data_IF_497885409507
#
_entry.id   IF_497885409507
#
_cell.length_a   1.000
_cell.length_b   1.000
_cell.length_c   1.000
_cell.angle_alpha   90.00
_cell.angle_beta   90.00
_cell.angle_gamma   90.00
#
_symmetry.space_group_name_H-M   'P 1'
#
loop_
_entity.id
_entity.type
_entity.pdbx_description
1 polymer ?
#
# COMPACT_ATOMS: atom_id res chain seq x y z
N UNK A 1 14.13 -6.32 -10.66
CA UNK A 1 14.92 -7.03 -11.64
C UNK A 1 14.08 -7.89 -12.46
N UNK A 2 14.90 -8.27 -13.44
CA UNK A 2 13.94 -8.75 -14.49
C UNK A 2 13.10 -9.72 -14.39
N UNK A 3 13.48 -10.65 -13.17
CA UNK A 3 12.79 -11.82 -11.87
C UNK A 3 11.16 -10.92 -12.05
N UNK A 4 11.24 -10.08 -11.38
CA UNK A 4 10.14 -9.30 -10.92
C UNK A 4 9.25 -9.17 -11.97
N UNK A 5 9.41 -8.74 -13.14
CA UNK A 5 8.61 -8.25 -14.22
C UNK A 5 8.06 -9.97 -14.86
N UNK A 6 8.65 -10.83 -14.75
CA UNK A 6 8.34 -11.94 -15.42
C UNK A 6 7.40 -12.40 -14.61
N UNK A 7 7.25 -12.77 -13.23
CA UNK A 7 6.33 -13.40 -12.21
C UNK A 7 5.51 -12.52 -12.27
N UNK A 8 5.08 -10.97 -12.25
CA UNK A 8 4.17 -10.18 -12.66
C UNK A 8 3.34 -10.23 -13.55
N UNK A 9 4.04 -10.54 -14.66
CA UNK A 9 3.28 -10.75 -15.79
C UNK A 9 2.24 -12.12 -16.19
N UNK A 10 3.18 -13.22 -15.36
CA UNK A 10 2.53 -14.48 -15.05
C UNK A 10 1.49 -14.41 -14.51
N UNK A 11 1.41 -13.74 -13.07
CA UNK A 11 0.19 -13.16 -12.34
C UNK A 11 -0.67 -12.44 -12.65
N UNK A 12 -0.58 -11.28 -13.78
CA UNK A 12 -2.01 -10.76 -14.75
C UNK A 12 -2.24 -12.23 -15.23
N UNK A 13 -1.57 -12.42 -16.28
CA UNK A 13 -2.03 -13.71 -16.80
C UNK A 13 -2.98 -14.92 -16.32
N UNK A 14 -2.66 -14.87 -15.30
CA UNK A 14 -3.37 -16.08 -14.12
C UNK A 14 -4.82 -15.30 -13.66
N UNK A 15 -4.89 -13.91 -13.30
CA UNK A 15 -6.04 -12.83 -13.09
C UNK A 15 -6.78 -12.85 -14.23
N UNK A 16 -6.27 -12.42 -14.72
CA UNK A 16 -7.08 -12.35 -16.41
C UNK A 16 -8.15 -13.47 -16.30
N UNK A 17 -7.79 -14.36 -16.18
CA UNK A 17 -8.35 -15.61 -16.77
C UNK A 17 -9.75 -16.27 -15.43
N UNK A 18 -9.44 -15.46 -14.46
CA UNK A 18 -10.55 -14.97 -13.00
C UNK A 18 -11.82 -14.17 -13.72
N UNK A 19 -11.63 -13.35 -14.58
CA UNK A 19 -12.64 -12.35 -14.44
C UNK A 19 -12.63 -11.33 -13.45
N UNK A 20 -11.85 -11.21 -12.43
CA UNK A 20 -11.43 -10.42 -11.48
C UNK A 20 -10.80 -9.01 -11.74
N UNK A 21 -11.58 -7.87 -11.72
CA UNK A 21 -11.17 -6.45 -11.60
C UNK A 21 -9.96 -6.71 -11.13
N UNK A 22 -8.94 -6.69 -11.23
CA UNK A 22 -7.66 -6.97 -10.63
C UNK A 22 -6.50 -5.35 -10.65
N UNK A 23 -6.00 -5.14 -9.79
CA UNK A 23 -4.53 -4.07 -10.58
C UNK A 23 -2.97 -4.95 -9.41
N UNK A 24 -2.52 -4.73 -10.69
CA UNK A 24 -0.93 -5.61 -10.44
C UNK A 24 0.04 -4.21 -10.84
N UNK A 25 0.79 -4.74 -9.85
CA UNK A 25 2.06 -3.42 -9.75
C UNK A 25 3.32 -4.15 -10.27
N UNK A 26 4.20 -3.70 -11.09
CA UNK A 26 6.06 -3.94 -10.73
C UNK A 26 6.54 -3.37 -9.36
N UNK A 27 6.84 -4.02 -8.48
CA UNK A 27 7.48 -3.47 -7.55
C UNK A 27 9.12 -2.83 -7.48
N UNK A 28 8.80 -1.24 -7.65
CA UNK A 28 10.14 -0.62 -7.32
C UNK A 28 10.67 -0.04 -6.20
N UNK A 29 12.62 -0.78 -5.96
CA UNK A 29 13.35 -0.65 -5.12
C UNK A 29 14.24 -0.56 -5.35
N UNK A 30 14.80 0.57 -5.44
CA UNK A 30 16.77 1.04 -5.47
C UNK A 30 17.68 0.97 -4.38
N UNK A 31 16.78 1.71 -3.21
CA UNK A 31 17.74 1.41 -1.91
C UNK A 31 17.24 0.26 -0.89
N UNK A 32 18.43 -0.01 -0.14
CA UNK A 32 18.00 -0.43 1.44
C UNK A 32 17.19 -2.08 1.51
N UNK A 33 17.01 -2.72 0.22
CA UNK A 33 16.64 -3.92 -0.11
C UNK A 33 18.02 -5.27 0.02
N UNK A 34 17.31 -5.94 -0.36
CA UNK A 34 18.60 -7.58 -0.33
C UNK A 34 19.09 -7.75 -1.93
N UNK A 35 20.21 -7.89 -1.42
CA UNK A 35 20.89 -7.81 -3.32
C UNK A 35 19.82 -8.45 -4.39
N UNK A 36 18.95 -9.47 -3.86
CA UNK A 36 18.36 -10.31 -4.97
C UNK A 36 17.04 -9.36 -5.97
N UNK A 37 16.81 -8.65 -4.41
CA UNK A 37 15.77 -8.06 -5.14
C UNK A 37 15.40 -6.48 -5.13
N UNK A 38 16.48 -5.55 -5.20
CA UNK A 38 16.94 -4.15 -5.09
C UNK A 38 17.13 -4.52 -6.60
N UNK A 39 16.31 -3.48 -7.30
CA UNK A 39 16.94 -2.68 -8.45
C UNK A 39 18.43 -1.68 -8.51
N UNK A 40 19.24 -1.67 -9.52
CA UNK A 40 20.71 -1.29 -9.56
C UNK A 40 20.60 0.17 -9.43
N UNK A 41 19.45 1.03 -9.60
CA UNK A 41 19.31 2.48 -9.86
C UNK A 41 17.72 2.38 -9.93
N UNK A 42 17.78 3.91 -9.62
CA UNK A 42 16.58 4.80 -9.87
C UNK A 42 15.90 4.62 -11.58
N UNK A 43 17.18 5.06 -12.75
CA UNK A 43 17.05 4.57 -13.28
C UNK A 43 16.62 3.46 -14.49
N UNK A 44 17.48 2.75 -13.93
CA UNK A 44 17.35 1.41 -14.22
C UNK A 44 15.70 1.16 -13.83
N UNK A 45 14.92 0.98 -12.54
CA UNK A 45 13.78 0.95 -12.04
C UNK A 45 12.40 1.69 -12.85
N UNK A 46 12.87 3.22 -13.25
CA UNK A 46 11.92 3.55 -14.54
C UNK A 46 11.99 3.21 -15.28
N UNK A 47 13.51 2.75 -16.01
CA UNK A 47 13.36 2.41 -17.47
C UNK A 47 12.53 0.95 -17.82
N UNK A 48 12.39 -0.15 -16.22
CA UNK A 48 12.04 -1.11 -16.32
C UNK A 48 10.46 -1.14 -16.05
N UNK A 49 10.18 -0.03 -15.29
CA UNK A 49 8.66 0.18 -15.17
C UNK A 49 8.24 0.60 -16.53
N UNK A 50 8.92 1.38 -17.36
CA UNK A 50 8.19 1.89 -18.55
C UNK A 50 7.74 0.59 -19.46
N UNK A 51 8.95 -0.19 -19.70
CA UNK A 51 9.21 -1.05 -20.31
C UNK A 51 7.73 -2.59 -20.04
N UNK A 52 7.74 -2.50 -18.69
CA UNK A 52 6.75 -3.47 -18.70
C UNK A 52 5.32 -2.79 -18.47
N UNK A 53 4.91 -1.57 -18.86
CA UNK A 53 3.39 -1.26 -18.86
C UNK A 53 3.62 -1.21 -20.36
N UNK A 54 4.90 -0.88 -21.30
CA UNK A 54 4.71 -0.73 -22.80
C UNK A 54 4.23 -2.52 -23.18
N UNK A 55 4.90 -3.27 -22.52
CA UNK A 55 4.76 -4.79 -22.63
C UNK A 55 3.50 -5.19 -22.40
N UNK A 56 2.87 -4.83 -21.39
CA UNK A 56 1.36 -5.19 -20.85
C UNK A 56 0.31 -4.49 -21.45
N UNK A 57 0.09 -3.31 -22.11
CA UNK A 57 -0.52 -2.47 -23.00
C UNK A 57 -1.66 -2.81 -23.73
N UNK A 58 -2.75 -2.71 -23.15
CA UNK A 58 -3.88 -3.02 -24.04
C UNK A 58 -4.32 -4.74 -23.58
N UNK A 59 -3.75 -5.43 -23.37
CA UNK A 59 -3.50 -7.04 -23.74
C UNK A 59 -4.35 -7.76 -22.52
N UNK A 60 -4.59 -6.95 -21.37
CA UNK A 60 -5.68 -7.45 -20.66
C UNK A 60 -7.00 -6.60 -20.39
N UNK A 61 -8.20 -7.16 -20.18
CA UNK A 61 -9.45 -6.62 -19.92
C UNK A 61 -9.55 -6.03 -18.46
N UNK A 62 -9.62 -7.44 -17.62
CA UNK A 62 -9.55 -7.11 -16.29
C UNK A 62 -8.82 -6.47 -15.34
N UNK A 63 -6.95 -6.90 -15.89
CA UNK A 63 -6.50 -6.44 -15.18
C UNK A 63 -5.42 -5.30 -15.57
N UNK A 64 -5.30 -4.31 -14.63
CA UNK A 64 -4.78 -3.34 -14.93
C UNK A 64 -3.24 -2.72 -14.20
N UNK A 65 -2.72 -2.10 -14.74
CA UNK A 65 -1.57 -1.55 -13.91
C UNK A 65 -1.85 -0.88 -12.87
N UNK A 66 -0.77 -1.05 -11.37
CA UNK A 66 -0.64 0.11 -10.61
C UNK A 66 0.81 0.57 -10.38
N UNK A 67 1.09 1.25 -10.23
CA UNK A 67 2.73 1.71 -9.49
C UNK A 67 2.78 1.45 -8.33
N UNK A 68 3.51 0.48 -7.89
CA UNK A 68 4.29 0.16 -6.76
C UNK A 68 5.57 0.37 -5.84
N UNK A 69 5.64 1.68 -5.95
CA UNK A 69 6.86 1.96 -4.86
C UNK A 69 6.82 0.82 -3.60
N UNK A 70 7.91 0.68 -3.51
CA UNK A 70 7.62 -0.73 -2.26
C UNK A 70 7.17 -0.16 -1.18
N UNK A 71 7.76 0.89 -0.38
CA UNK A 71 7.69 1.96 0.78
C UNK A 71 8.90 2.99 0.77
N UNK A 72 8.67 4.35 1.15
CA UNK A 72 9.52 4.82 1.41
C UNK A 72 11.26 4.92 1.60
N UNK A 73 11.50 3.65 2.73
CA UNK A 73 12.76 3.71 2.95
C UNK A 73 13.45 2.61 2.08
N UNK A 74 12.82 2.27 0.69
CA UNK A 74 13.48 1.57 -0.03
C UNK A 74 13.33 2.19 -1.56
N UNK A 75 13.31 3.31 -1.82
CA UNK A 75 12.81 4.38 -3.10
C UNK A 75 13.65 5.65 -2.60
N UNK A 76 14.91 5.93 -3.50
CA UNK A 76 15.51 7.11 -3.25
C UNK A 76 14.22 8.41 -3.67
N UNK A 77 14.88 9.29 -3.55
CA UNK A 77 14.39 10.84 -4.09
C UNK A 77 13.98 10.78 -5.97
N UNK A 78 15.52 9.82 -6.31
CA UNK A 78 15.42 10.56 -8.06
C UNK A 78 14.07 9.05 -8.49
N UNK A 79 14.29 7.69 -7.61
CA UNK A 79 13.49 6.95 -7.87
C UNK A 79 11.70 7.18 -7.61
N UNK A 80 11.19 7.93 -6.42
CA UNK A 80 10.04 8.40 -6.48
C UNK A 80 9.69 9.55 -7.73
N UNK A 81 10.87 10.88 -7.68
CA UNK A 81 10.22 11.48 -9.35
C UNK A 81 10.07 11.16 -10.24
N UNK A 82 10.87 10.07 -10.84
CA UNK A 82 10.70 9.02 -11.32
C UNK A 82 9.68 8.65 -11.84
N UNK A 83 8.80 7.78 -10.70
CA UNK A 83 7.76 7.50 -10.59
C UNK A 83 6.67 8.55 -10.81
N UNK A 84 6.64 9.67 -10.08
CA UNK A 84 5.76 10.32 -10.22
C UNK A 84 5.68 10.90 -11.53
N UNK A 85 6.36 11.00 -12.64
CA UNK A 85 6.27 11.85 -14.01
C UNK A 85 5.74 10.61 -14.85
N UNK A 86 5.71 9.10 -14.33
CA UNK A 86 5.44 7.84 -14.63
C UNK A 86 3.97 8.25 -14.73
N UNK A 87 3.73 8.22 -13.37
CA UNK A 87 2.05 8.18 -12.90
C UNK A 87 1.38 9.66 -13.34
N UNK A 88 1.92 10.77 -14.06
CA UNK A 88 1.46 12.13 -14.44
C UNK A 88 0.99 11.28 -16.27
N UNK A 89 2.30 10.80 -16.50
CA UNK A 89 2.27 10.27 -17.80
C UNK A 89 0.89 9.34 -18.98
N UNK A 90 0.72 8.42 -17.40
CA UNK A 90 0.14 7.04 -17.69
C UNK A 90 -1.41 7.52 -16.74
N UNK A 91 -1.57 8.49 -16.08
CA UNK A 91 -2.43 8.31 -15.02
C UNK A 91 -3.32 7.53 -14.53
N UNK A 92 -1.54 6.49 -13.70
CA UNK A 92 -1.98 5.36 -12.96
C UNK A 92 -2.34 5.67 -11.59
N UNK A 93 -2.82 4.57 -10.94
CA UNK A 93 -3.17 4.73 -9.67
C UNK A 93 -2.04 4.20 -8.89
N UNK A 94 -1.41 4.46 -7.52
CA UNK A 94 -0.66 3.86 -7.03
C UNK A 94 -1.18 3.11 -5.46
N UNK A 95 -0.04 2.36 -4.97
CA UNK A 95 -0.02 1.23 -3.53
C UNK A 95 1.36 1.42 -3.21
N UNK A 96 1.25 1.26 -1.69
CA UNK A 96 2.42 1.33 -1.11
C UNK A 96 2.32 1.11 0.25
N UNK A 97 3.11 0.98 1.51
CA UNK A 97 3.01 0.85 3.09
C UNK A 97 3.41 2.08 3.38
N UNK A 98 1.96 2.00 4.62
CA UNK A 98 1.99 3.77 5.27
C UNK A 98 1.66 3.11 7.03
N UNK A 99 2.53 3.74 7.30
CA UNK A 99 3.21 3.86 9.12
C UNK A 99 2.58 2.59 9.50
N UNK A 100 3.11 1.31 9.40
CA UNK A 100 3.15 -0.03 9.29
C UNK A 100 3.46 -0.15 11.16
N UNK A 101 4.71 0.20 11.34
CA UNK A 101 5.15 0.04 12.74
C UNK A 101 5.84 2.07 13.02
N UNK A 102 6.65 1.44 14.45
CA UNK A 102 7.09 2.69 15.47
C UNK A 102 8.51 2.71 14.58
N UNK A 103 9.29 1.24 14.40
CA UNK A 103 10.69 1.82 13.92
C UNK A 103 10.64 2.29 12.07
N UNK A 104 9.46 1.60 11.55
CA UNK A 104 9.62 2.28 9.65
C UNK A 104 9.30 3.72 10.07
N UNK A 105 8.37 4.46 11.39
CA UNK A 105 8.17 5.85 10.73
C UNK A 105 9.46 6.48 11.34
N UNK A 106 9.88 6.15 12.35
CA UNK A 106 11.11 6.35 12.74
C UNK A 106 12.47 6.81 11.66
N UNK A 107 11.99 5.46 10.87
CA UNK A 107 13.60 5.79 9.82
C UNK A 107 13.16 6.14 8.51
N UNK A 108 11.45 6.58 8.36
CA UNK A 108 11.38 7.61 7.43
C UNK A 108 11.35 9.17 7.32
N UNK A 109 11.18 9.45 8.96
CA UNK A 109 12.14 10.72 9.48
C UNK A 109 13.19 10.80 9.45
N UNK A 110 13.97 9.76 9.70
CA UNK A 110 15.44 9.80 9.14
C UNK A 110 15.94 10.18 7.61
N UNK A 111 15.22 9.62 6.92
CA UNK A 111 15.24 9.46 5.51
C UNK A 111 14.41 10.72 5.39
N UNK A 112 13.72 11.48 5.63
CA UNK A 112 12.91 12.25 4.90
C UNK A 112 12.76 13.46 5.96
N UNK A 113 14.01 14.34 6.67
CA UNK A 113 13.46 15.24 7.68
C UNK A 113 12.94 16.33 7.18
N UNK A 114 12.46 16.71 5.90
CA UNK A 114 11.48 17.67 5.89
C UNK A 114 10.32 17.61 6.23
N UNK A 115 9.67 15.98 6.18
CA UNK A 115 8.44 15.86 6.74
C UNK A 115 8.32 15.79 7.77
N UNK A 116 6.64 16.15 8.27
CA UNK A 116 6.05 16.34 9.48
C UNK A 116 5.95 14.79 9.91
N UNK A 117 5.42 14.15 8.67
CA UNK A 117 4.80 12.38 9.14
C UNK A 117 5.19 11.86 7.99
N UNK A 118 4.57 10.45 7.95
CA UNK A 118 5.28 9.95 6.75
C UNK A 118 4.34 9.71 5.60
N UNK A 119 2.96 9.76 5.43
CA UNK A 119 2.22 10.46 4.22
C UNK A 119 2.47 11.31 3.52
N UNK A 120 3.25 12.67 3.89
CA UNK A 120 4.33 13.94 3.24
C UNK A 120 5.26 13.33 2.64
N UNK A 121 6.19 11.95 2.93
CA UNK A 121 7.12 11.58 1.96
C UNK A 121 6.51 11.04 0.85
N UNK A 122 5.71 10.68 0.51
CA UNK A 122 4.70 10.82 -0.61
C UNK A 122 3.83 11.74 -1.28
N UNK A 123 3.68 12.58 -0.49
CA UNK A 123 3.23 13.92 -1.07
C UNK A 123 3.81 14.46 -1.69
N UNK A 124 4.78 15.01 -1.55
CA UNK A 124 5.87 15.76 -1.94
C UNK A 124 5.81 15.19 -3.04
N UNK A 125 5.94 14.40 -3.79
CA UNK A 125 6.42 13.57 -4.63
C UNK A 125 4.74 13.46 -5.86
N UNK A 126 3.58 13.92 -4.85
CA UNK A 126 2.50 13.84 -6.21
C UNK A 126 2.31 12.27 -5.97
N UNK A 127 2.26 11.40 -5.17
CA UNK A 127 1.99 10.21 -5.39
C UNK A 127 1.46 9.69 -4.00
N UNK A 128 0.45 10.74 -3.43
CA UNK A 128 -0.21 10.30 -2.31
C UNK A 128 -2.13 10.83 -2.35
N UNK A 129 -2.89 10.29 -3.41
CA UNK A 129 -3.61 10.66 -3.67
C UNK A 129 -4.30 11.33 -3.98
N UNK A 130 -5.43 12.20 -4.63
CA UNK A 130 -6.01 12.94 -5.14
C UNK A 130 -6.67 12.80 -6.09
N UNK A 131 -7.39 13.26 -7.26
CA UNK A 131 -8.20 13.53 -8.38
C UNK A 131 -7.86 12.21 -9.27
N UNK A 132 -6.70 12.50 -9.86
CA UNK A 132 -5.40 11.70 -11.11
C UNK A 132 -5.02 10.90 -10.16
N UNK A 133 -4.51 10.70 -9.17
CA UNK A 133 -3.51 9.75 -8.74
C UNK A 133 -4.54 8.43 -7.55
N UNK A 134 -5.59 7.88 -7.70
CA UNK A 134 -5.99 6.80 -6.83
C UNK A 134 -4.62 6.46 -5.98
N UNK A 135 -5.00 6.50 -4.72
CA UNK A 135 -3.75 5.73 -4.26
C UNK A 135 -4.42 4.63 -3.16
N UNK A 136 -3.65 3.81 -3.26
CA UNK A 136 -3.66 2.45 -1.83
C UNK A 136 -2.87 2.32 -0.57
N UNK A 137 -2.71 2.62 0.50
CA UNK A 137 -2.13 2.68 1.45
C UNK A 137 -2.51 1.61 2.16
N UNK A 138 -1.54 0.64 2.05
CA UNK A 138 -1.13 -0.71 3.22
C UNK A 138 -1.12 -0.59 4.83
N UNK A 139 -1.93 -1.30 5.79
CA UNK A 139 -1.56 -0.95 7.04
C UNK A 139 -2.10 -0.10 7.81
N UNK A 140 -1.61 1.23 7.82
CA UNK A 140 -1.74 2.46 8.72
C UNK A 140 -2.31 2.37 9.90
N UNK A 141 -1.43 1.31 10.69
CA UNK A 141 -1.61 1.30 12.19
C UNK A 141 -1.19 2.48 12.98
N UNK A 142 -0.23 2.89 12.81
CA UNK A 142 0.06 4.57 13.76
C UNK A 142 0.15 5.71 12.50
N UNK A 143 -0.85 5.91 11.83
CA UNK A 143 -1.13 7.24 11.37
C UNK A 143 -1.60 7.95 12.43
N UNK A 144 -1.04 9.44 12.45
CA UNK A 144 -0.97 10.46 13.24
C UNK A 144 -2.69 11.21 12.95
N UNK A 145 -2.86 11.97 13.64
CA UNK A 145 -4.35 13.01 13.41
C UNK A 145 -3.89 13.58 12.10
N UNK A 146 -2.54 14.17 11.67
CA UNK A 146 -2.35 15.29 10.77
C UNK A 146 -2.61 14.51 9.39
N UNK A 147 -1.69 13.08 9.28
CA UNK A 147 -1.69 12.14 8.36
C UNK A 147 -3.35 12.00 8.25
N UNK A 148 -3.80 10.95 9.03
CA UNK A 148 -5.40 11.11 8.78
C UNK A 148 -5.91 11.64 8.13
N UNK A 149 -5.71 13.29 8.36
CA UNK A 149 -6.38 14.61 7.84
C UNK A 149 -6.06 14.89 6.37
N UNK A 150 -4.96 14.53 6.05
CA UNK A 150 -4.34 14.57 5.10
C UNK A 150 -4.69 13.32 3.87
N UNK A 151 -4.94 11.75 4.63
CA UNK A 151 -5.39 10.89 3.57
C UNK A 151 -6.89 11.27 3.35
N UNK A 152 -7.50 11.67 4.00
CA UNK A 152 -9.10 11.85 4.00
C UNK A 152 -8.87 13.06 2.84
N UNK A 153 -8.30 14.23 2.94
CA UNK A 153 -8.27 15.05 1.95
C UNK A 153 -7.93 14.88 0.69
N UNK A 154 -7.30 13.74 0.59
CA UNK A 154 -6.37 13.01 -0.47
C UNK A 154 -7.23 11.72 -1.42
N UNK A 155 -7.86 11.68 -0.47
CA UNK A 155 -9.06 10.39 -0.72
C UNK A 155 -8.08 8.95 -0.59
N UNK A 156 -7.27 8.57 -0.27
CA UNK A 156 -6.41 8.06 0.46
C UNK A 156 -7.61 6.41 0.66
N UNK A 157 -7.73 5.16 -0.11
CA UNK A 157 -8.18 3.91 0.37
C UNK A 157 -7.12 3.17 1.06
N UNK A 158 -7.48 2.55 2.34
CA UNK A 158 -6.63 1.89 3.67
C UNK A 158 -7.05 0.67 2.86
N UNK A 159 -5.57 -0.38 2.78
CA UNK A 159 -5.86 -2.04 2.68
C UNK A 159 -5.24 -2.09 4.32
N UNK A 160 -6.02 -2.31 5.23
CA UNK A 160 -6.13 -3.14 6.49
C UNK A 160 -5.44 -4.41 6.41
N UNK A 161 -4.79 -4.86 7.19
CA UNK A 161 -4.34 -6.22 6.85
C UNK A 161 -3.72 -6.81 8.38
N UNK A 162 -5.08 -7.08 8.84
CA UNK A 162 -5.22 -7.62 10.66
C UNK A 162 -4.06 -8.86 10.67
N UNK A 163 -4.17 -9.98 9.81
CA UNK A 163 -3.23 -10.79 10.23
C UNK A 163 -1.74 -10.52 10.18
N UNK A 164 -1.44 -10.02 8.99
CA UNK A 164 0.14 -9.38 8.72
C UNK A 164 0.64 -8.70 9.79
N UNK A 165 -0.61 -7.54 10.31
CA UNK A 165 -0.22 -6.76 11.59
C UNK A 165 0.01 -7.32 12.86
N UNK A 166 -0.44 -8.67 13.19
CA UNK A 166 -0.43 -9.07 14.20
C UNK A 166 0.56 -10.15 14.50
N UNK A 167 1.06 -10.69 12.52
CA UNK A 167 2.21 -11.64 12.37
C UNK A 167 3.50 -10.90 12.60
N UNK A 168 3.32 -9.87 12.46
CA UNK A 168 4.91 -8.90 11.98
C UNK A 168 5.11 -8.16 13.63
N UNK A 169 4.30 -8.08 14.24
CA UNK A 169 4.30 -7.45 15.71
C UNK A 169 3.82 -6.18 15.29
N UNK A 170 3.43 -5.41 14.01
CA UNK A 170 3.44 -4.20 13.81
C UNK A 170 2.42 -3.55 14.75
N UNK A 171 1.10 -4.04 15.24
CA UNK A 171 -0.28 -3.50 15.96
C UNK A 171 -1.50 -3.81 15.74
N UNK A 172 -2.07 -2.76 16.22
CA UNK A 172 -3.64 -3.11 15.52
C UNK A 172 -4.07 -2.05 15.24
N UNK A 173 -4.05 -1.62 14.20
CA UNK A 173 -4.95 -0.47 13.42
C UNK A 173 -5.72 0.18 13.85
N UNK A 174 -6.55 1.57 13.68
CA UNK A 174 -7.83 2.20 14.33
C UNK A 174 -8.85 1.61 12.97
N UNK A 175 -9.07 0.90 12.30
CA UNK A 175 -9.83 0.71 11.49
C UNK A 175 -11.28 0.75 12.09
N UNK A 176 -12.16 1.33 12.89
CA UNK A 176 -13.11 2.01 13.49
C UNK A 176 -12.89 3.12 13.49
N UNK A 177 -11.83 4.10 13.90
CA UNK A 177 -11.69 5.75 13.76
C UNK A 177 -11.94 5.88 12.11
N UNK A 178 -11.23 5.10 10.98
CA UNK A 178 -11.14 5.35 9.71
C UNK A 178 -12.47 5.27 9.18
N UNK A 179 -13.39 3.89 10.00
CA UNK A 179 -14.74 4.17 9.25
C UNK A 179 -15.78 5.57 9.70
N UNK A 180 -15.56 5.73 10.82
CA UNK A 180 -16.21 6.68 11.40
C UNK A 180 -15.88 8.39 11.31
N UNK A 181 -14.64 8.10 10.34
CA UNK A 181 -14.46 9.50 10.14
C UNK A 181 -14.47 9.47 8.66
N UNK A 182 -15.26 8.43 7.95
CA UNK A 182 -15.45 7.99 6.49
C UNK A 182 -14.41 7.74 5.25
N UNK A 183 -13.46 7.51 6.08
CA UNK A 183 -11.90 6.85 4.55
C UNK A 183 -12.32 6.07 4.14
N UNK A 184 -11.94 5.79 3.10
CA UNK A 184 -12.13 4.64 2.37
C UNK A 184 -11.18 3.72 3.23
N UNK A 185 -11.66 2.28 3.53
CA UNK A 185 -11.02 0.97 4.03
C UNK A 185 -11.76 -0.19 3.34
N UNK A 186 -10.10 -1.15 3.13
CA UNK A 186 -11.27 -2.35 2.52
C UNK A 186 -9.86 -2.95 3.47
N UNK A 187 -10.14 -4.52 3.47
CA UNK A 187 -9.28 -5.84 3.51
C UNK A 187 -8.32 -6.13 2.97
N UNK A 188 -6.90 -6.66 3.58
CA UNK A 188 -5.89 -7.27 2.56
C UNK A 188 -5.56 -8.22 3.87
N UNK A 189 -5.23 -9.26 3.08
CA UNK A 189 -4.29 -10.72 3.48
C UNK A 189 -2.86 -10.12 3.42
N UNK A 190 -2.27 -9.46 2.71
CA UNK A 190 -0.80 -9.26 2.99
C UNK A 190 -0.27 -10.77 2.82
N UNK A 191 -0.37 -11.67 2.05
CA UNK A 191 -0.18 -12.62 1.93
C UNK A 191 1.58 -13.07 1.85
N UNK A 192 2.17 -13.59 2.80
CA UNK A 192 3.45 -14.27 3.34
C UNK A 192 3.82 -13.44 4.65
N UNK A 193 3.54 -11.55 4.81
CA UNK A 193 3.31 -11.52 6.64
C UNK A 193 1.94 -12.33 6.75
N UNK A 194 0.51 -11.81 6.47
CA UNK A 194 -0.61 -12.59 6.71
C UNK A 194 -0.06 -14.00 6.05
N UNK A 195 -0.99 -14.86 7.08
CA UNK A 195 -0.59 -16.92 6.82
C UNK A 195 -1.97 -17.32 6.30
N UNK A 196 -2.83 -16.50 5.50
CA UNK A 196 -4.09 -17.11 4.98
C UNK A 196 -3.85 -16.31 3.45
N UNK A 197 -4.42 -17.04 2.31
CA UNK A 197 -5.09 -15.86 1.41
C UNK A 197 -6.78 -15.66 1.48
N UNK A 198 -7.33 -16.63 2.17
CA UNK A 198 -8.75 -16.21 2.65
C UNK A 198 -9.43 -14.94 3.01
N UNK A 199 -10.20 -13.96 2.51
CA UNK A 199 -10.90 -13.07 2.89
C UNK A 199 -11.90 -13.17 3.95
N UNK A 200 -12.07 -14.34 4.12
CA UNK A 200 -13.72 -14.62 5.01
C UNK A 200 -12.33 -14.72 6.35
N UNK A 201 -11.42 -15.04 6.05
CA UNK A 201 -10.72 -15.46 7.60
C UNK A 201 -9.80 -13.83 7.91
N UNK A 202 -9.60 -12.90 6.77
CA UNK A 202 -9.09 -11.55 6.97
C UNK A 202 -10.22 -10.82 7.58
N UNK A 203 -11.73 -10.91 7.35
CA UNK A 203 -13.19 -10.51 7.98
C UNK A 203 -13.19 -10.93 9.33
N UNK A 204 -12.55 -12.33 9.98
CA UNK A 204 -12.86 -12.59 10.77
C UNK A 204 -12.06 -12.11 11.81
N UNK A 205 -11.00 -12.10 11.38
CA UNK A 205 -9.41 -11.36 12.31
C UNK A 205 -9.55 -10.09 12.49
N UNK A 206 -10.16 -8.97 11.25
CA UNK A 206 -10.55 -7.96 11.75
C UNK A 206 -11.57 -7.30 12.53
N UNK A 207 -12.30 -8.37 13.18
CA UNK A 207 -13.08 -8.21 13.80
C UNK A 207 -12.14 -8.58 15.39
N UNK A 208 -11.67 -9.14 15.33
CA UNK A 208 -11.05 -10.30 16.66
C UNK A 208 -10.22 -9.05 17.30
N UNK A 209 -8.96 -8.48 16.07
CA UNK A 209 -8.20 -7.38 16.40
C UNK A 209 -9.16 -5.95 17.14
N UNK A 210 -9.96 -5.89 16.00
CA UNK A 210 -11.03 -4.51 16.75
C UNK A 210 -11.30 -4.36 18.10
N UNK A 211 -12.05 -5.86 18.78
CA UNK A 211 -11.96 -6.08 19.70
C UNK A 211 -10.77 -5.97 20.72
N UNK A 212 -9.82 -6.56 20.21
CA UNK A 212 -8.67 -5.89 21.52
C UNK A 212 -8.26 -4.47 21.22
N UNK A 213 -8.25 -3.71 20.44
CA UNK A 213 -8.35 -2.70 20.26
C UNK A 213 -9.06 -1.89 20.93
N UNK A 214 -10.27 -2.01 21.12
CA UNK A 214 -11.38 -1.28 22.16
C UNK A 214 -11.08 -1.64 23.29
N UNK A 215 -10.57 -2.99 23.90
CA UNK A 215 -9.90 -3.82 25.29
C UNK A 215 -8.63 -2.86 25.64
N UNK A 216 -8.07 -2.94 25.03
CA UNK A 216 -6.50 -2.68 25.22
C UNK A 216 -6.15 -1.60 24.93
N UNK A 217 -6.17 -0.48 23.89
CA UNK A 217 -5.60 0.48 23.39
C UNK A 217 -7.18 1.60 23.63
N UNK A 218 -8.38 1.13 23.25
CA UNK A 218 -9.18 2.98 23.35
C UNK A 218 -10.51 2.07 23.34
N UNK A 219 -11.27 2.35 24.56
CA UNK A 219 -12.62 1.72 24.95
C UNK A 219 -13.69 2.89 24.46
N UNK A 220 -13.28 4.12 23.92
CA UNK A 220 -14.65 4.61 23.54
C UNK A 220 -14.70 4.42 21.59
N UNK A 221 -13.87 3.59 20.91
CA UNK A 221 -14.56 2.99 19.97
C UNK A 221 -15.20 1.45 19.55
N UNK A 222 -16.26 1.53 19.22
CA UNK A 222 -16.73 0.28 19.17
C UNK A 222 -15.90 -1.25 18.51
N UNK A 223 -16.13 -2.10 18.37
CA UNK A 223 -15.64 -2.78 17.55
C UNK A 223 -16.18 -3.01 16.61
N UNK A 224 -15.46 -3.55 15.10
CA UNK A 224 -16.02 -3.81 14.01
C UNK A 224 -16.90 -4.72 14.19
N UNK A 225 -18.61 -4.71 13.39
CA UNK A 225 -19.48 -5.46 13.56
C UNK A 225 -18.90 -6.76 12.14
N UNK A 226 -20.06 -7.88 11.91
CA UNK A 226 -19.60 -8.53 10.64
C UNK A 226 -19.78 -7.95 9.58
N UNK A 227 -21.19 -6.97 9.52
CA UNK A 227 -21.91 -6.22 8.13
C UNK A 227 -20.58 -5.37 8.03
N UNK A 228 -20.20 -4.42 8.64
CA UNK A 228 -18.50 -3.28 8.67
C UNK A 228 -17.60 -4.40 8.02
N UNK A 229 -17.06 -5.40 8.63
CA UNK A 229 -15.79 -5.81 8.25
C UNK A 229 -15.96 -6.91 6.87
N UNK A 230 -17.76 -7.29 6.23
CA UNK A 230 -17.83 -7.74 4.85
C UNK A 230 -17.97 -6.82 4.17
N UNK A 231 -18.45 -5.77 4.11
CA UNK A 231 -19.14 -4.23 3.25
C UNK A 231 -17.86 -3.65 2.92
#
# INVERSE_FOLDING_TARGET
SAASDVYKRQLMDLMEKTGLRTFIGKVNMDRNGSAALQEKSAVVSVRDTVRWLTDTAGKYENVKPILTPRFTPSCTDELMTGLAEIQRTYCLPVQSHLSENRSEIAWVKELCPGTSFYGEAYDQFGLFGGENCPTIMAHCVYSSDAEISLMKKRGIFIAHCPQSNTNLSSGIAPARRYLDEGLHIGLGTDIAGGHSLSMLRAVADAIQVSKLRWRLVDDTLKPLSLEEAFY
#
